data_IF_876620354923
#
_entry.id   IF_876620354923
#
_cell.length_a   1.000
_cell.length_b   1.000
_cell.length_c   1.000
_cell.angle_alpha   90.00
_cell.angle_beta   90.00
_cell.angle_gamma   90.00
#
_symmetry.space_group_name_H-M   'P 1'
#
loop_
_entity.id
_entity.type
_entity.pdbx_description
1 polymer ?
#
# COMPACT_ATOMS: atom_id res chain seq x y z
N UNK A 1 13.98 -16.05 -8.00
CA UNK A 1 13.06 -15.89 -7.66
C UNK A 1 12.25 -15.63 -9.45
N UNK A 2 11.01 -16.75 -9.41
CA UNK A 2 10.71 -16.49 -10.75
C UNK A 2 8.90 -16.76 -10.47
N UNK A 3 8.06 -15.44 -11.32
CA UNK A 3 6.37 -15.33 -11.43
C UNK A 3 6.16 -16.14 -13.14
N UNK A 4 5.00 -16.93 -13.15
CA UNK A 4 4.25 -17.48 -14.13
C UNK A 4 3.50 -15.93 -14.06
N UNK A 5 3.91 -15.21 -15.70
CA UNK A 5 2.50 -13.89 -16.18
C UNK A 5 1.57 -15.27 -17.02
N UNK A 6 0.92 -14.04 -17.31
CA UNK A 6 -0.04 -14.39 -18.41
C UNK A 6 0.72 -15.30 -19.61
N UNK A 7 0.80 -16.91 -19.90
CA UNK A 7 1.11 -17.63 -20.76
C UNK A 7 1.95 -18.35 -20.02
N UNK A 8 2.25 -19.22 -20.70
CA UNK A 8 3.03 -20.35 -19.87
C UNK A 8 4.47 -20.06 -19.55
N UNK A 9 5.29 -18.95 -19.57
CA UNK A 9 6.43 -18.64 -19.61
C UNK A 9 6.93 -18.07 -18.14
N UNK A 10 7.97 -18.80 -17.59
CA UNK A 10 7.93 -17.94 -16.28
C UNK A 10 9.09 -17.03 -16.48
N UNK A 11 8.72 -15.51 -15.73
CA UNK A 11 9.57 -14.51 -15.76
C UNK A 11 10.12 -14.21 -14.52
N UNK A 12 11.37 -13.95 -14.87
CA UNK A 12 12.27 -13.70 -13.41
C UNK A 12 11.76 -12.64 -13.10
N UNK A 13 11.88 -12.50 -11.57
CA UNK A 13 11.51 -11.24 -10.52
C UNK A 13 12.92 -11.02 -9.68
N UNK A 14 13.67 -11.98 -9.35
CA UNK A 14 14.80 -11.27 -8.64
C UNK A 14 15.77 -12.66 -8.89
N UNK A 15 16.81 -11.70 -8.45
CA UNK A 15 18.27 -12.74 -9.18
C UNK A 15 19.06 -12.58 -7.68
N UNK A 16 19.77 -13.52 -6.93
CA UNK A 16 20.62 -14.26 -5.95
C UNK A 16 21.94 -14.87 -6.70
N UNK A 17 22.95 -13.93 -6.89
CA UNK A 17 24.12 -14.17 -7.63
C UNK A 17 25.59 -14.25 -6.71
N UNK A 18 25.96 -15.16 -6.46
CA UNK A 18 27.81 -15.30 -5.72
C UNK A 18 28.29 -15.13 -6.92
N UNK A 19 28.93 -13.80 -7.04
CA UNK A 19 30.14 -13.62 -7.90
C UNK A 19 31.49 -13.88 -7.61
N UNK A 20 31.40 -14.07 -6.65
CA UNK A 20 32.93 -14.86 -6.06
C UNK A 20 33.45 -13.24 -6.34
N UNK A 21 34.77 -13.43 -6.10
CA UNK A 21 35.66 -12.49 -6.28
C UNK A 21 36.11 -11.52 -7.77
N UNK A 22 35.13 -12.41 -8.32
CA UNK A 22 35.33 -12.01 -10.07
C UNK A 22 35.29 -10.50 -10.41
N UNK A 23 34.68 -9.78 -9.51
CA UNK A 23 34.13 -7.91 -10.31
C UNK A 23 34.97 -7.71 -9.41
N UNK A 24 35.51 -7.74 -8.09
CA UNK A 24 36.42 -7.28 -7.65
C UNK A 24 38.04 -7.27 -7.90
N UNK A 25 38.52 -8.56 -8.12
CA UNK A 25 39.70 -8.74 -8.96
C UNK A 25 39.80 -8.66 -10.16
N UNK A 26 38.75 -8.14 -10.84
CA UNK A 26 38.71 -7.47 -12.53
C UNK A 26 38.60 -5.77 -11.94
N UNK A 27 38.15 -5.36 -11.56
CA UNK A 27 37.99 -4.06 -11.45
C UNK A 27 39.26 -3.22 -10.79
N UNK A 28 40.43 -4.26 -9.67
CA UNK A 28 40.87 -4.00 -9.09
C UNK A 28 42.67 -4.00 -10.17
N UNK A 29 42.31 -5.18 -11.53
CA UNK A 29 43.32 -4.91 -12.34
C UNK A 29 43.43 -3.76 -12.94
N UNK A 30 42.26 -3.43 -13.31
CA UNK A 30 41.91 -2.90 -14.91
C UNK A 30 42.05 -0.96 -14.11
N UNK A 31 41.60 -0.35 -12.53
CA UNK A 31 41.76 0.55 -12.17
C UNK A 31 43.37 0.89 -11.25
N UNK A 32 44.07 -0.04 -10.99
CA UNK A 32 44.92 -0.05 -10.17
C UNK A 32 45.43 0.05 -8.63
N UNK A 33 44.13 -0.30 -7.97
CA UNK A 33 43.48 0.09 -6.92
C UNK A 33 43.46 -1.30 -6.37
N UNK A 34 43.41 -1.14 -5.12
CA UNK A 34 43.76 -2.09 -4.15
C UNK A 34 42.13 -2.30 -3.33
N UNK A 35 41.42 -3.25 -3.97
CA UNK A 35 39.81 -3.10 -3.61
C UNK A 35 40.08 -4.77 -2.71
N UNK A 36 41.28 -5.23 -2.08
CA UNK A 36 40.87 -6.37 -0.96
C UNK A 36 40.35 -5.81 0.40
N UNK A 37 40.09 -6.34 1.40
CA UNK A 37 39.64 -6.22 2.75
C UNK A 37 40.61 -6.92 3.72
N UNK A 38 41.03 -5.52 4.67
CA UNK A 38 41.36 -6.54 5.82
C UNK A 38 40.81 -6.66 7.00
N UNK A 39 40.87 -8.00 7.65
CA UNK A 39 40.30 -8.36 8.60
C UNK A 39 40.90 -8.39 10.02
N UNK A 40 40.72 -7.06 10.70
CA UNK A 40 41.53 -6.66 11.87
C UNK A 40 41.05 -7.94 12.98
N UNK A 41 40.74 -8.81 13.14
CA UNK A 41 40.33 -9.46 13.99
C UNK A 41 41.41 -10.81 13.42
N UNK A 42 41.38 -11.53 12.14
CA UNK A 42 42.64 -12.32 11.82
C UNK A 42 43.70 -11.90 11.71
N UNK A 43 43.61 -10.59 11.03
CA UNK A 43 45.22 -10.33 10.49
C UNK A 43 45.43 -10.84 9.20
N UNK A 44 44.21 -11.38 8.37
CA UNK A 44 44.18 -11.63 7.01
C UNK A 44 43.94 -10.29 6.25
N UNK A 45 43.99 -10.50 4.84
CA UNK A 45 43.92 -9.48 3.59
C UNK A 45 43.78 -10.55 2.73
N UNK A 46 42.19 -10.41 2.10
CA UNK A 46 41.65 -11.22 0.66
C UNK A 46 40.78 -10.14 0.48
N UNK A 47 40.45 -10.52 -1.20
CA UNK A 47 39.56 -9.88 -1.99
C UNK A 47 38.22 -10.76 -1.50
N UNK A 48 37.17 -9.93 -0.71
CA UNK A 48 35.47 -10.12 -0.16
C UNK A 48 34.90 -10.67 -1.75
N UNK A 49 34.26 -11.79 -1.62
CA UNK A 49 33.29 -12.71 -2.21
C UNK A 49 31.90 -11.24 -2.71
N UNK A 50 31.32 -11.13 -3.80
CA UNK A 50 30.11 -10.66 -3.63
C UNK A 50 29.31 -11.10 -4.31
N UNK A 51 27.99 -10.90 -3.19
CA UNK A 51 27.00 -11.45 -3.10
C UNK A 51 26.03 -10.36 -4.12
N UNK A 52 25.41 -10.48 -5.32
CA UNK A 52 24.40 -9.44 -6.07
C UNK A 52 23.10 -10.13 -5.62
N UNK A 53 22.42 -9.43 -5.06
CA UNK A 53 20.83 -9.54 -5.09
C UNK A 53 20.15 -8.41 -5.99
N UNK A 54 19.78 -8.57 -6.94
CA UNK A 54 19.42 -7.57 -7.96
C UNK A 54 17.83 -8.31 -8.27
N UNK A 55 16.90 -7.19 -7.98
CA UNK A 55 15.23 -7.07 -8.30
C UNK A 55 14.58 -5.92 -9.47
N UNK A 56 13.81 -6.63 -9.98
CA UNK A 56 13.28 -5.27 -11.30
C UNK A 56 11.92 -4.88 -10.47
N UNK A 57 12.34 -2.92 -10.42
CA UNK A 57 11.14 -2.49 -9.43
C UNK A 57 10.02 -2.62 -10.38
N UNK A 58 10.11 -2.17 -11.66
CA UNK A 58 9.11 -2.00 -12.19
C UNK A 58 8.38 -3.52 -12.94
N UNK A 59 8.58 -4.63 -12.59
CA UNK A 59 8.37 -5.66 -12.52
C UNK A 59 7.54 -6.62 -11.41
N UNK A 60 8.38 -6.33 -10.34
CA UNK A 60 7.96 -6.22 -9.07
C UNK A 60 6.32 -5.54 -8.88
N UNK A 61 6.29 -4.04 -8.93
CA UNK A 61 4.92 -3.23 -9.50
C UNK A 61 4.02 -3.99 -10.43
N UNK A 62 4.29 -4.94 -11.47
CA UNK A 62 3.27 -4.92 -12.19
C UNK A 62 3.09 -6.59 -11.99
N UNK A 63 3.36 -7.59 -11.11
CA UNK A 63 3.28 -8.44 -10.16
C UNK A 63 2.58 -8.32 -8.97
N UNK A 64 2.70 -6.88 -7.95
CA UNK A 64 1.63 -6.47 -6.96
C UNK A 64 0.17 -6.15 -7.83
N UNK A 65 0.26 -5.29 -8.59
CA UNK A 65 -1.02 -5.29 -9.44
C UNK A 65 -1.62 -6.37 -10.13
N UNK A 66 -1.28 -7.22 -10.91
CA UNK A 66 -1.86 -8.49 -11.39
C UNK A 66 -2.09 -9.65 -9.99
N UNK A 67 -1.58 -9.36 -9.01
CA UNK A 67 -1.90 -10.37 -7.65
C UNK A 67 -2.91 -9.81 -7.44
N UNK A 68 -3.18 -8.50 -6.91
CA UNK A 68 -3.56 -7.76 -6.25
C UNK A 68 -5.43 -7.49 -6.81
N UNK A 69 -5.04 -7.86 -8.30
CA UNK A 69 -6.58 -7.31 -9.30
C UNK A 69 -7.59 -8.28 -9.01
N UNK A 70 -8.65 -8.21 -8.24
CA UNK A 70 -10.00 -8.97 -8.44
C UNK A 70 -10.67 -8.35 -8.86
N UNK A 71 -12.09 -9.08 -8.89
CA UNK A 71 -13.32 -9.02 -9.46
C UNK A 71 -14.66 -9.88 -8.46
N UNK A 72 -15.26 -9.12 -7.30
CA UNK A 72 -16.05 -9.97 -6.56
C UNK A 72 -17.61 -9.46 -6.59
N UNK A 73 -18.15 -9.61 -5.83
CA UNK A 73 -19.06 -9.38 -5.62
C UNK A 73 -19.82 -8.42 -4.44
N UNK A 74 -20.29 -7.27 -4.18
CA UNK A 74 -21.31 -6.53 -3.73
C UNK A 74 -22.60 -5.97 -3.15
N UNK A 75 -23.03 -6.11 -2.18
CA UNK A 75 -24.14 -5.16 -2.22
C UNK A 75 -24.75 -4.38 -2.69
N UNK A 76 -26.17 -4.37 -3.72
CA UNK A 76 -26.52 -3.38 -3.81
C UNK A 76 -27.13 -2.29 -3.26
N UNK A 77 -27.36 -1.15 -3.51
CA UNK A 77 -28.97 -0.43 -3.35
C UNK A 77 -30.27 -0.95 -3.37
N UNK A 78 -30.44 -2.16 -3.85
CA UNK A 78 -31.67 -2.50 -4.77
C UNK A 78 -31.87 -3.97 -4.29
N UNK A 79 -30.95 -4.58 -3.36
CA UNK A 79 -31.05 -5.57 -2.62
C UNK A 79 -30.45 -6.78 -3.06
N UNK A 80 -29.79 -6.71 -4.32
CA UNK A 80 -28.85 -7.69 -5.29
C UNK A 80 -27.53 -7.03 -5.02
N UNK A 81 -27.27 -7.63 -6.25
CA UNK A 81 -25.58 -8.04 -5.82
C UNK A 81 -24.97 -7.31 -7.23
N UNK A 82 -23.64 -6.48 -7.11
CA UNK A 82 -22.93 -5.55 -8.23
C UNK A 82 -21.69 -6.11 -8.54
N UNK A 83 -20.76 -7.09 -9.63
CA UNK A 83 -19.53 -7.11 -9.97
C UNK A 83 -19.14 -5.85 -9.39
N UNK A 84 -17.62 -5.81 -8.55
CA UNK A 84 -16.96 -5.32 -7.68
C UNK A 84 -15.41 -5.53 -8.49
N UNK A 85 -14.60 -4.36 -8.98
CA UNK A 85 -13.21 -4.24 -9.42
C UNK A 85 -12.92 -3.89 -8.14
N UNK A 86 -11.62 -4.42 -7.34
CA UNK A 86 -10.91 -4.16 -6.57
C UNK A 86 -9.98 -4.76 -6.56
N UNK A 87 -8.38 -3.84 -5.72
CA UNK A 87 -7.44 -3.66 -6.10
C UNK A 87 -6.75 -4.15 -4.41
N UNK A 88 -7.00 -5.70 -4.25
CA UNK A 88 -6.70 -6.09 -2.95
C UNK A 88 -4.84 -6.11 -2.47
N UNK A 89 -4.21 -4.83 -2.56
CA UNK A 89 -3.02 -4.21 -1.74
C UNK A 89 -2.66 -4.44 -0.60
N UNK A 90 -1.52 -5.15 -0.31
CA UNK A 90 -1.42 -4.81 1.09
C UNK A 90 -1.48 -3.33 1.42
N UNK A 91 -2.40 -3.12 2.64
CA UNK A 91 -1.95 -2.23 2.91
C UNK A 91 -0.91 -1.14 3.27
N UNK A 92 0.34 -1.79 3.70
CA UNK A 92 1.75 -0.68 3.47
C UNK A 92 2.26 -0.61 1.99
N UNK A 93 1.72 -1.13 0.92
CA UNK A 93 1.82 -1.01 -0.34
C UNK A 93 0.50 -0.11 -1.09
N UNK A 94 -0.03 0.37 -0.65
CA UNK A 94 -1.21 0.86 -1.04
C UNK A 94 -1.28 2.66 -1.02
N UNK A 95 -1.42 3.00 -2.38
CA UNK A 95 -0.97 4.46 -2.53
C UNK A 95 -1.54 5.52 -1.17
N UNK A 96 -2.91 5.21 -1.42
CA UNK A 96 -3.74 6.46 -0.09
C UNK A 96 -4.52 5.18 0.39
N UNK A 97 -3.95 5.78 1.71
CA UNK A 97 -3.92 5.20 2.91
C UNK A 97 -5.53 4.65 3.57
N UNK A 98 -6.31 5.90 2.82
CA UNK A 98 -7.64 6.21 3.33
C UNK A 98 -8.14 7.06 2.56
N UNK A 99 -9.39 7.03 2.85
CA UNK A 99 -10.54 7.57 2.39
C UNK A 99 -11.66 8.39 3.29
N UNK A 100 -11.38 9.75 2.98
CA UNK A 100 -12.65 10.55 4.03
C UNK A 100 -13.57 10.69 3.28
N UNK A 101 -14.90 10.76 3.35
CA UNK A 101 -15.92 10.67 2.72
C UNK A 101 -17.23 11.34 3.41
N UNK A 102 -17.67 12.39 3.69
CA UNK A 102 -18.97 13.21 3.80
C UNK A 102 -19.51 12.23 3.24
N UNK A 103 -20.92 12.11 3.99
CA UNK A 103 -21.96 11.22 3.60
C UNK A 103 -22.98 12.33 2.72
N UNK A 104 -22.97 13.37 3.05
CA UNK A 104 -23.95 14.34 1.78
C UNK A 104 -23.12 15.77 1.82
N UNK A 105 -23.17 16.60 1.07
CA UNK A 105 -22.31 17.94 0.38
C UNK A 105 -23.12 19.06 1.45
N UNK A 106 -23.95 18.75 2.81
CA UNK A 106 -24.20 19.68 3.97
C UNK A 106 -22.49 20.45 4.64
N UNK A 107 -22.41 21.57 4.66
CA UNK A 107 -21.68 22.62 5.40
C UNK A 107 -20.76 21.60 6.53
N UNK A 108 -21.81 21.21 7.42
CA UNK A 108 -21.02 20.76 8.87
C UNK A 108 -20.79 19.64 8.60
N UNK A 109 -21.21 18.43 7.98
CA UNK A 109 -20.77 17.54 7.50
C UNK A 109 -18.66 17.42 6.56
N UNK A 110 -19.38 18.65 5.77
CA UNK A 110 -17.78 19.19 4.99
C UNK A 110 -16.86 19.58 5.76
N UNK A 111 -16.83 20.23 7.04
CA UNK A 111 -16.09 20.37 7.86
C UNK A 111 -15.50 19.85 8.50
N UNK A 112 -16.39 19.08 9.29
CA UNK A 112 -15.58 17.88 10.02
C UNK A 112 -14.67 16.99 9.10
N UNK A 113 -15.50 16.28 7.90
CA UNK A 113 -14.68 15.36 6.96
C UNK A 113 -12.99 16.07 6.80
N UNK A 114 -13.32 17.19 6.10
CA UNK A 114 -12.42 18.15 5.60
C UNK A 114 -10.82 17.95 7.02
N UNK A 115 -11.75 18.62 8.02
CA UNK A 115 -10.73 18.66 9.45
C UNK A 115 -10.07 17.43 9.66
N UNK A 116 -11.16 15.75 9.60
CA UNK A 116 -10.49 15.21 9.98
C UNK A 116 -9.08 14.40 8.83
N UNK A 117 -9.33 14.48 7.08
CA UNK A 117 -7.96 14.40 6.39
C UNK A 117 -7.28 15.08 6.62
N UNK A 118 -7.68 16.52 6.93
CA UNK A 118 -5.90 17.25 6.92
C UNK A 118 -5.28 16.78 8.11
N UNK A 119 -5.79 16.30 9.53
CA UNK A 119 -5.33 15.75 10.55
C UNK A 119 -5.31 14.44 10.25
N UNK A 120 -5.62 13.72 9.82
CA UNK A 120 -4.34 12.37 8.84
C UNK A 120 -3.25 12.06 7.92
N UNK A 121 -3.71 13.32 7.49
CA UNK A 121 -2.02 14.13 5.99
C UNK A 121 -0.77 14.54 7.64
N UNK A 122 -1.47 14.89 8.49
CA UNK A 122 -0.06 15.09 9.29
C UNK A 122 0.37 13.84 9.93
N UNK A 123 0.10 12.69 10.01
CA UNK A 123 0.79 11.56 10.00
C UNK A 123 1.87 11.25 8.63
N UNK A 124 1.86 11.96 7.70
CA UNK A 124 2.41 11.58 6.04
C UNK A 124 1.93 11.04 4.93
N UNK A 125 0.19 10.42 5.56
CA UNK A 125 -0.42 9.55 4.74
C UNK A 125 -0.72 9.87 3.61
N UNK A 126 -0.89 9.73 2.79
CA UNK A 126 -1.77 10.39 1.54
C UNK A 126 -3.46 9.63 1.92
N UNK A 127 -4.20 10.64 2.57
CA UNK A 127 -5.35 10.72 2.43
C UNK A 127 -6.32 11.44 1.51
N UNK A 128 -6.91 10.34 0.66
CA UNK A 128 -7.48 10.88 -0.64
C UNK A 128 -9.36 11.81 0.51
N UNK A 129 -9.89 13.03 -0.23
CA UNK A 129 -11.53 13.37 0.34
C UNK A 129 -11.87 13.20 -0.86
N UNK A 130 -13.10 12.74 -0.94
CA UNK A 130 -13.93 12.63 -2.12
C UNK A 130 -15.85 13.02 -1.24
N UNK A 131 -16.48 13.78 -2.24
CA UNK A 131 -17.74 14.39 -1.95
C UNK A 131 -18.77 14.56 -2.85
N UNK A 132 -17.71 13.75 -4.43
CA UNK A 132 -18.17 13.85 -5.42
C UNK A 132 -19.54 12.14 -6.06
N UNK A 133 -20.33 13.04 -5.77
CA UNK A 133 -21.50 11.41 -6.20
C UNK A 133 -22.14 10.66 -5.48
N UNK A 134 -23.02 9.84 -5.93
CA UNK A 134 -23.37 9.12 -3.88
C UNK A 134 -22.25 8.05 -3.49
N UNK A 135 -22.46 7.45 -2.19
CA UNK A 135 -21.55 7.58 -1.17
C UNK A 135 -21.01 5.75 -1.69
N UNK A 136 -21.87 5.26 -2.35
CA UNK A 136 -21.46 3.71 -2.79
C UNK A 136 -20.90 3.81 -4.29
N UNK A 137 -20.67 5.02 -4.98
CA UNK A 137 -19.70 5.21 -5.76
C UNK A 137 -18.93 5.37 -5.40
N UNK A 138 -18.70 6.09 -4.45
CA UNK A 138 -17.20 7.04 -3.92
C UNK A 138 -16.42 5.35 -3.65
N UNK A 139 -17.22 4.54 -2.54
CA UNK A 139 -16.42 3.74 -2.05
C UNK A 139 -15.96 2.74 -3.64
N UNK A 140 -16.48 2.47 -4.59
CA UNK A 140 -16.04 1.97 -5.67
C UNK A 140 -14.45 2.30 -6.41
N UNK A 141 -14.99 3.72 -6.29
CA UNK A 141 -13.42 4.10 -6.56
C UNK A 141 -12.73 4.11 -5.73
N UNK A 142 -12.26 3.93 -4.43
CA UNK A 142 -11.44 3.68 -3.56
C UNK A 142 -11.05 2.60 -3.65
N UNK A 143 -12.07 1.35 -3.83
CA UNK A 143 -12.04 -0.30 -3.66
C UNK A 143 -10.79 -0.66 -5.07
N UNK A 144 -11.50 0.17 -6.51
CA UNK A 144 -10.99 0.03 -7.68
C UNK A 144 -9.12 0.53 -7.63
N UNK A 145 -8.84 1.36 -7.21
CA UNK A 145 -7.43 1.84 -7.06
C UNK A 145 -6.94 1.34 -5.44
N UNK A 146 -7.46 0.75 -4.33
CA UNK A 146 -6.56 -0.36 -3.67
C UNK A 146 -6.86 0.51 -1.88
N UNK A 147 -7.87 1.43 -1.97
CA UNK A 147 -7.42 2.49 -0.80
C UNK A 147 -8.25 1.01 0.54
N UNK A 148 -7.38 0.78 1.32
CA UNK A 148 -7.70 -0.39 2.23
C UNK A 148 -8.90 0.14 2.94
N UNK A 149 -9.28 1.36 3.76
CA UNK A 149 -10.03 2.19 4.17
C UNK A 149 -10.67 3.36 3.88
N UNK A 150 -11.86 3.37 3.96
CA UNK A 150 -13.01 4.43 3.86
C UNK A 150 -14.11 4.79 5.43
N UNK A 151 -13.46 6.47 5.72
CA UNK A 151 -13.76 6.69 6.36
C UNK A 151 -15.27 8.06 6.55
N UNK A 152 -16.39 7.39 6.69
CA UNK A 152 -17.65 8.24 6.32
C UNK A 152 -17.82 8.89 7.64
N UNK A 153 -17.86 10.57 7.24
CA UNK A 153 -18.94 11.16 7.91
C UNK A 153 -19.72 11.32 7.59
N UNK A 154 -21.17 11.41 9.06
CA UNK A 154 -22.73 11.01 8.71
C UNK A 154 -23.13 11.96 9.81
N UNK A 155 -24.17 11.88 9.66
CA UNK A 155 -25.31 12.72 10.56
C UNK A 155 -24.85 12.67 12.13
N UNK A 156 -24.96 10.84 12.47
CA UNK A 156 -24.59 10.76 13.85
C UNK A 156 -23.43 10.96 14.49
N UNK A 157 -22.16 11.16 13.49
CA UNK A 157 -20.99 12.00 13.59
C UNK A 157 -21.15 13.27 14.27
N UNK A 158 -22.00 14.23 14.65
CA UNK A 158 -22.45 15.48 14.89
C UNK A 158 -22.61 14.89 16.49
N UNK A 159 -23.34 14.01 16.69
CA UNK A 159 -23.78 14.05 17.55
C UNK A 159 -23.52 13.00 18.82
N UNK A 160 -22.49 12.10 18.35
CA UNK A 160 -21.77 11.03 18.87
C UNK A 160 -20.32 11.05 18.95
N UNK A 161 -19.69 11.91 17.90
CA UNK A 161 -18.38 11.85 18.00
C UNK A 161 -17.68 11.23 17.27
N UNK A 162 -18.03 10.27 16.79
CA UNK A 162 -17.55 9.61 15.74
C UNK A 162 -17.64 8.73 14.35
N UNK A 163 -17.16 8.19 13.51
CA UNK A 163 -17.42 8.17 12.02
C UNK A 163 -17.70 6.57 11.95
N UNK A 164 -18.05 6.09 10.97
CA UNK A 164 -17.85 5.00 10.37
C UNK A 164 -16.61 4.60 9.05
N UNK A 165 -15.99 3.57 9.65
CA UNK A 165 -14.89 3.21 9.10
C UNK A 165 -15.24 1.56 8.43
N UNK A 166 -15.08 1.93 6.74
CA UNK A 166 -15.29 0.07 6.02
C UNK A 166 -14.00 -0.21 5.42
N UNK A 167 -13.49 -1.61 6.04
CA UNK A 167 -12.49 -2.63 5.05
C UNK A 167 -12.71 -2.53 3.72
N UNK A 168 -11.63 -2.41 3.10
CA UNK A 168 -12.04 -2.74 1.43
C UNK A 168 -12.49 -4.35 1.25
N UNK A 169 -11.51 -4.88 1.86
CA UNK A 169 -11.59 -6.70 1.32
C UNK A 169 -12.24 -7.33 2.33
N UNK A 170 -12.84 -7.19 3.24
CA UNK A 170 -14.30 -7.79 3.71
C UNK A 170 -15.71 -6.81 3.82
N UNK A 171 -15.58 -5.53 3.43
CA UNK A 171 -16.59 -4.49 3.73
C UNK A 171 -17.27 -4.52 5.11
N UNK A 172 -16.90 -4.86 5.80
CA UNK A 172 -17.04 -4.83 7.20
C UNK A 172 -17.08 -3.28 7.23
N UNK A 173 -17.87 -2.74 8.25
CA UNK A 173 -18.00 -1.12 8.76
C UNK A 173 -17.86 -1.35 10.06
N UNK A 174 -17.43 -0.66 10.98
CA UNK A 174 -16.91 -0.49 12.62
C UNK A 174 -17.07 1.33 12.29
N UNK A 175 -18.01 1.43 13.96
CA UNK A 175 -18.18 3.05 14.41
C UNK A 175 -16.83 3.29 15.20
N UNK A 176 -16.17 4.02 15.19
CA UNK A 176 -15.14 4.49 15.51
C UNK A 176 -14.90 6.02 16.09
N UNK A 177 -14.49 6.29 16.95
CA UNK A 177 -14.10 7.63 17.67
C UNK A 177 -13.53 8.43 17.28
N UNK A 178 -13.82 9.52 16.95
CA UNK A 178 -12.45 10.72 15.80
C UNK A 178 -11.54 10.71 16.70
N UNK A 179 -11.15 11.03 18.00
CA UNK A 179 -10.54 10.70 18.34
C UNK A 179 -9.18 9.78 18.51
N UNK A 180 -9.49 8.25 18.14
CA UNK A 180 -8.98 7.24 18.00
C UNK A 180 -8.83 6.85 16.15
N UNK A 181 -9.36 7.81 15.41
CA UNK A 181 -8.96 7.11 14.02
C UNK A 181 -7.63 7.13 13.74
N UNK A 182 -6.53 7.89 13.96
CA UNK A 182 -5.60 7.96 13.55
C UNK A 182 -4.80 6.63 14.17
N UNK A 183 -5.09 6.19 15.14
CA UNK A 183 -4.62 4.76 16.21
C UNK A 183 -4.88 4.17 15.41
N UNK A 184 -6.53 3.97 14.90
CA UNK A 184 -7.38 2.50 13.94
C UNK A 184 -6.68 2.59 12.65
N UNK A 185 -6.41 3.67 11.85
CA UNK A 185 -5.87 3.78 10.35
C UNK A 185 -4.54 3.21 10.93
N UNK A 186 -3.34 3.69 11.33
CA UNK A 186 -1.68 3.35 12.12
C UNK A 186 -1.98 1.84 12.03
N UNK A 187 -2.74 1.10 12.86
CA UNK A 187 -2.91 -0.30 13.25
C UNK A 187 -3.55 -1.05 12.18
N UNK A 188 -3.80 -0.67 11.24
CA UNK A 188 -4.18 -1.12 9.94
C UNK A 188 -3.44 -1.16 8.82
N UNK A 189 -2.51 0.02 8.80
CA UNK A 189 -1.73 -0.19 7.38
C UNK A 189 -0.37 -0.52 7.93
N UNK A 190 0.00 -1.09 9.25
CA UNK A 190 1.26 -1.73 9.40
C UNK A 190 2.12 -0.69 10.12
N UNK A 191 1.88 0.48 10.53
CA UNK A 191 2.78 1.64 10.90
C UNK A 191 2.43 1.13 12.47
N UNK A 192 4.00 1.31 13.26
CA UNK A 192 3.60 1.41 14.72
C UNK A 192 3.94 2.68 15.57
#
# INVERSE_FOLDING_TARGET
YKRQFQGSDWGELEGVANRTDFDLSAHAKHSGEDLSYFNQATGEKYVPYVIEPAAGLTRSLMCFLVDAYDVDEAPNTKGGVDKRTVLRLDPRLAPVKAAVLPLSKKPELQTVAQNLADDLRFNEWMIDYDESGAIGRRYRRQDEIGTPLCITVDFDTLEDHAVTIRERDTMAQERVALDKVADYVAARIGEK
#
